data_IF_122282579227
#
_entry.id   IF_122282579227
#
_cell.length_a   1.000
_cell.length_b   1.000
_cell.length_c   1.000
_cell.angle_alpha   90.00
_cell.angle_beta   90.00
_cell.angle_gamma   90.00
#
_symmetry.space_group_name_H-M   'P 1'
#
loop_
_entity.id
_entity.type
_entity.pdbx_description
1 polymer ?
#
# COMPACT_ATOMS: atom_id res chain seq x y z
N UNK A 1 -51.89 -0.49 -2.98
CA UNK A 1 -51.83 0.59 -3.16
C UNK A 1 -51.32 1.16 -3.63
N UNK A 2 -51.76 2.86 -4.70
CA UNK A 2 -51.19 3.43 -5.76
C UNK A 2 -49.69 3.72 -4.85
N UNK A 3 -48.91 3.00 -5.59
CA UNK A 3 -47.00 3.49 -4.96
C UNK A 3 -47.08 5.20 -5.53
N UNK A 4 -46.90 6.03 -4.86
CA UNK A 4 -46.65 7.16 -5.23
C UNK A 4 -45.13 7.90 -5.55
N UNK A 5 -44.64 8.98 -6.21
CA UNK A 5 -43.85 9.51 -6.61
C UNK A 5 -43.24 9.72 -5.37
N UNK A 6 -43.67 10.65 -3.94
CA UNK A 6 -43.53 10.81 -2.63
C UNK A 6 -42.71 9.23 -1.83
N UNK A 7 -43.83 8.25 -1.74
CA UNK A 7 -43.05 7.33 -1.37
C UNK A 7 -41.63 6.90 -2.02
N UNK A 8 -42.21 6.73 -3.17
CA UNK A 8 -40.53 6.21 -3.69
C UNK A 8 -39.00 6.93 -3.62
N UNK A 9 -39.54 7.98 -3.15
CA UNK A 9 -38.33 9.30 -2.91
C UNK A 9 -37.61 8.90 -1.23
N UNK A 10 -39.23 8.47 -0.92
CA UNK A 10 -38.85 8.47 0.69
C UNK A 10 -37.79 7.05 0.95
N UNK A 11 -38.51 6.30 0.26
CA UNK A 11 -37.65 4.71 0.38
C UNK A 11 -36.26 5.05 -0.19
N UNK A 12 -35.99 5.73 -1.08
CA UNK A 12 -34.52 5.81 -1.85
C UNK A 12 -34.06 6.85 -1.06
N UNK A 13 -34.16 7.77 -0.32
CA UNK A 13 -33.73 8.86 0.66
C UNK A 13 -33.38 7.85 2.12
N UNK A 14 -34.05 6.82 2.75
CA UNK A 14 -33.59 5.58 3.50
C UNK A 14 -32.41 4.32 2.91
N UNK A 15 -32.64 4.28 1.58
CA UNK A 15 -32.06 2.73 1.15
C UNK A 15 -30.69 2.74 0.47
N UNK A 16 -30.81 4.23 -0.21
CA UNK A 16 -29.70 4.65 -1.26
C UNK A 16 -30.04 3.59 -3.02
N UNK A 17 -31.15 2.95 -2.72
CA UNK A 17 -31.80 2.15 -4.16
C UNK A 17 -31.66 3.50 -5.30
N UNK A 18 -31.56 2.34 -6.80
CA UNK A 18 -32.15 3.16 -7.82
C UNK A 18 -33.19 3.12 -7.59
N UNK A 19 -34.35 4.36 -8.32
CA UNK A 19 -35.73 4.76 -8.75
C UNK A 19 -36.58 3.07 -8.98
N UNK A 20 -36.29 2.65 -10.01
CA UNK A 20 -36.93 1.30 -10.06
C UNK A 20 -36.69 0.58 -9.09
N UNK A 21 -36.07 0.29 -8.85
CA UNK A 21 -35.92 -0.69 -7.49
C UNK A 21 -36.45 -0.61 -6.06
N UNK A 22 -36.72 0.53 -6.03
CA UNK A 22 -37.35 1.33 -4.84
C UNK A 22 -39.05 1.39 -5.14
N UNK A 23 -39.29 1.44 -6.51
CA UNK A 23 -40.90 1.16 -6.78
C UNK A 23 -40.98 -0.03 -6.87
N UNK A 24 -40.10 -0.99 -7.50
CA UNK A 24 -40.68 -2.49 -7.49
C UNK A 24 -40.43 -3.44 -5.93
N UNK A 25 -40.19 -2.61 -5.16
CA UNK A 25 -39.70 -3.30 -3.55
C UNK A 25 -41.23 -2.76 -3.17
N UNK A 26 -41.16 -1.33 -3.24
CA UNK A 26 -42.67 -0.75 -2.84
C UNK A 26 -43.88 -1.45 -3.07
N UNK A 27 -44.22 -2.19 -4.87
CA UNK A 27 -44.90 -2.62 -5.19
C UNK A 27 -45.08 -3.88 -4.66
N UNK A 28 -43.96 -4.60 -4.52
CA UNK A 28 -43.92 -5.77 -3.95
C UNK A 28 -44.21 -6.30 -2.57
N UNK A 29 -44.00 -5.01 -1.56
CA UNK A 29 -44.36 -5.38 -0.32
C UNK A 29 -45.64 -3.97 0.51
N UNK A 30 -46.58 -3.79 -0.72
CA UNK A 30 -48.24 -2.78 -0.87
C UNK A 30 -48.08 -1.42 -0.52
N UNK A 31 -46.43 -0.83 -0.90
CA UNK A 31 -46.46 -0.14 0.17
C UNK A 31 -45.90 0.50 1.41
N UNK A 32 -45.52 -0.80 2.23
CA UNK A 32 -44.85 -1.05 3.74
C UNK A 32 -43.63 -0.34 3.09
N UNK A 33 -42.86 0.44 3.91
CA UNK A 33 -41.72 1.02 3.81
C UNK A 33 -40.39 0.38 4.31
N UNK A 34 -41.43 0.07 5.89
CA UNK A 34 -40.21 -0.86 6.48
C UNK A 34 -39.92 -2.71 5.37
N UNK A 35 -40.83 -3.18 5.46
CA UNK A 35 -40.75 -4.36 4.35
C UNK A 35 -39.96 -4.54 3.24
N UNK A 36 -40.04 -3.02 2.46
CA UNK A 36 -39.25 -2.67 1.69
C UNK A 36 -37.95 -2.32 1.65
N UNK A 37 -37.45 -1.84 2.54
CA UNK A 37 -36.03 -2.01 2.99
C UNK A 37 -35.97 -3.31 3.08
N UNK A 38 -36.52 -4.17 3.69
CA UNK A 38 -35.88 -5.42 4.15
C UNK A 38 -36.11 -6.25 2.98
N UNK A 39 -36.67 -6.32 2.14
CA UNK A 39 -36.41 -7.12 1.12
C UNK A 39 -35.77 -6.42 -0.33
N UNK A 40 -35.25 -5.00 -0.18
CA UNK A 40 -34.16 -4.36 -0.96
C UNK A 40 -32.62 -4.77 -0.27
N UNK A 41 -32.78 -5.11 0.93
CA UNK A 41 -31.47 -5.79 1.53
C UNK A 41 -31.48 -7.17 0.76
N UNK A 42 -32.50 -7.95 1.00
CA UNK A 42 -32.30 -9.06 0.64
C UNK A 42 -32.27 -9.30 -1.02
N UNK A 43 -32.67 -8.58 -1.68
CA UNK A 43 -32.03 -7.95 -3.01
C UNK A 43 -30.65 -7.44 -3.22
N UNK A 44 -30.11 -6.65 -2.00
CA UNK A 44 -28.86 -6.07 -2.72
C UNK A 44 -28.05 -7.26 -2.18
N UNK A 45 -27.46 -8.57 -1.22
CA UNK A 45 -27.10 -9.43 -1.39
C UNK A 45 -27.15 -10.32 -1.97
N UNK A 46 -28.48 -10.72 -2.84
CA UNK A 46 -28.30 -11.27 -4.01
C UNK A 46 -27.37 -10.90 -5.16
N UNK A 47 -27.47 -9.21 -5.58
CA UNK A 47 -27.00 -8.32 -6.51
C UNK A 47 -25.64 -8.83 -6.28
N UNK A 48 -24.60 -8.44 -4.58
CA UNK A 48 -23.40 -8.29 -4.27
C UNK A 48 -23.26 -10.11 -4.78
N UNK A 49 -23.36 -11.17 -4.48
CA UNK A 49 -23.20 -12.47 -4.78
C UNK A 49 -22.83 -12.31 -6.17
N UNK A 50 -23.85 -11.63 -7.46
CA UNK A 50 -23.87 -11.81 -8.76
C UNK A 50 -22.83 -11.29 -8.72
N UNK A 51 -21.77 -10.16 -8.19
CA UNK A 51 -20.49 -9.55 -8.80
C UNK A 51 -19.73 -10.13 -7.80
N UNK A 52 -19.24 -10.88 -7.15
CA UNK A 52 -18.54 -11.38 -6.12
C UNK A 52 -16.98 -11.71 -7.19
N UNK A 53 -17.39 -12.70 -8.06
CA UNK A 53 -16.03 -12.74 -9.29
C UNK A 53 -15.69 -12.12 -9.77
N UNK A 54 -15.80 -10.19 -9.94
CA UNK A 54 -15.67 -9.38 -10.64
C UNK A 54 -14.14 -9.27 -9.78
N UNK A 55 -13.41 -8.51 -11.11
CA UNK A 55 -11.82 -7.98 -10.35
C UNK A 55 -12.30 -6.42 -9.72
N UNK A 56 -11.88 -6.12 -8.91
CA UNK A 56 -12.12 -5.26 -8.15
C UNK A 56 -10.47 -4.46 -7.68
N UNK A 57 -9.75 -3.90 -8.45
CA UNK A 57 -8.27 -3.11 -8.69
C UNK A 57 -7.79 -1.98 -8.51
N UNK A 58 -9.18 -1.15 -8.24
CA UNK A 58 -9.17 0.54 -7.90
C UNK A 58 -9.55 0.39 -6.84
N UNK A 59 -9.96 1.97 -6.19
CA UNK A 59 -10.04 1.93 -4.98
C UNK A 59 -9.27 3.16 -3.80
N UNK A 60 -9.67 3.12 -2.60
CA UNK A 60 -8.74 3.72 -1.79
C UNK A 60 -8.37 3.34 -0.34
N UNK A 61 -7.41 4.03 -0.23
CA UNK A 61 -7.27 3.71 1.48
C UNK A 61 -7.56 4.36 2.34
N UNK A 62 -7.92 3.98 3.32
CA UNK A 62 -8.82 5.08 4.39
C UNK A 62 -7.55 4.73 5.65
N UNK A 63 -7.31 5.85 6.51
CA UNK A 63 -6.47 6.35 7.46
C UNK A 63 -7.36 6.76 8.77
N UNK A 64 -7.20 6.21 9.77
CA UNK A 64 -7.95 6.98 10.88
C UNK A 64 -6.74 6.40 12.32
N UNK A 65 -6.92 7.50 13.35
CA UNK A 65 -5.69 7.60 14.63
C UNK A 65 -6.75 7.73 15.57
N UNK A 66 -6.78 7.11 15.98
CA UNK A 66 -7.81 6.91 17.45
C UNK A 66 -6.76 6.96 19.02
N UNK A 67 -6.44 7.82 18.94
CA UNK A 67 -5.48 7.42 20.55
C UNK A 67 -4.19 7.62 20.18
N UNK A 68 -3.77 5.97 20.81
CA UNK A 68 -2.31 5.58 20.94
C UNK A 68 -2.94 3.99 19.95
N UNK A 69 -3.69 4.12 19.17
CA UNK A 69 -4.06 3.26 17.58
C UNK A 69 -4.17 3.92 17.00
N UNK A 70 -3.77 2.98 15.42
CA UNK A 70 -4.26 3.57 14.03
C UNK A 70 -4.26 2.74 13.59
N UNK A 71 -5.16 2.98 12.39
CA UNK A 71 -5.86 2.08 11.68
C UNK A 71 -5.66 2.34 9.81
N UNK A 72 -5.22 1.50 8.83
CA UNK A 72 -4.98 1.81 7.45
C UNK A 72 -5.89 0.50 6.96
N UNK A 73 -6.33 0.82 6.16
CA UNK A 73 -7.36 0.26 5.29
C UNK A 73 -7.12 0.31 3.69
N UNK A 74 -7.61 -0.91 2.96
CA UNK A 74 -7.75 -0.87 1.80
C UNK A 74 -9.18 -1.07 1.20
N UNK A 75 -10.10 -0.49 0.43
CA UNK A 75 -11.11 -0.38 -0.16
C UNK A 75 -11.10 -0.80 -1.56
N UNK A 76 -11.60 -1.66 -1.91
CA UNK A 76 -11.54 -1.77 -3.57
C UNK A 76 -13.15 -1.47 -4.43
N UNK A 77 -12.55 -1.11 -5.35
CA UNK A 77 -13.72 -0.72 -6.61
C UNK A 77 -13.22 -1.57 -7.86
N UNK A 78 -14.17 -1.45 -8.51
CA UNK A 78 -13.90 -1.81 -10.40
C UNK A 78 -13.13 -1.13 -10.84
N UNK A 79 -13.76 0.51 -10.48
CA UNK A 79 -13.12 1.71 -11.69
C UNK A 79 -13.05 2.63 -10.74
N UNK A 80 -11.92 3.82 -11.30
CA UNK A 80 -11.52 4.97 -10.48
C UNK A 80 -12.71 5.99 -10.07
N UNK A 81 -13.67 5.79 -11.31
CA UNK A 81 -15.04 6.83 -11.04
C UNK A 81 -15.49 6.36 -9.47
N UNK A 82 -15.63 5.40 -9.34
CA UNK A 82 -15.68 5.03 -7.50
C UNK A 82 -15.17 5.41 -6.55
N UNK A 83 -14.08 5.55 -6.70
CA UNK A 83 -13.40 5.71 -5.68
C UNK A 83 -13.18 7.59 -5.81
N UNK A 84 -13.90 8.31 -6.48
CA UNK A 84 -14.22 9.68 -6.59
C UNK A 84 -15.72 9.99 -6.25
N UNK A 85 -16.74 8.69 -5.51
CA UNK A 85 -18.03 9.00 -5.30
C UNK A 85 -17.95 8.93 -3.64
N UNK A 86 -18.38 9.89 -3.42
CA UNK A 86 -18.54 10.36 -2.10
C UNK A 86 -19.15 9.45 -1.08
N UNK A 87 -20.42 8.56 -1.41
CA UNK A 87 -20.67 7.45 -0.61
C UNK A 87 -19.38 6.52 -0.53
N UNK A 88 -18.78 6.25 -1.52
CA UNK A 88 -17.54 5.21 -1.19
C UNK A 88 -16.55 5.94 -0.36
N UNK A 89 -15.89 7.31 -0.47
CA UNK A 89 -15.42 8.00 0.35
C UNK A 89 -15.55 7.92 1.93
N UNK A 90 -16.97 7.77 1.95
CA UNK A 90 -17.48 7.90 3.32
C UNK A 90 -16.98 6.27 4.41
N UNK A 91 -17.51 5.80 3.33
CA UNK A 91 -17.17 3.99 3.29
C UNK A 91 -16.33 3.88 3.91
N UNK A 92 -15.17 4.25 2.94
CA UNK A 92 -13.54 4.26 3.29
C UNK A 92 -13.39 5.29 4.80
N UNK A 93 -13.78 5.49 5.26
CA UNK A 93 -12.89 6.91 6.17
C UNK A 93 -14.12 5.76 7.64
N UNK A 94 -15.65 5.68 7.41
CA UNK A 94 -15.49 5.08 8.14
C UNK A 94 -15.32 4.09 8.90
N UNK A 95 -15.17 2.86 7.64
CA UNK A 95 -14.12 1.46 7.74
C UNK A 95 -12.90 2.18 8.25
N UNK A 96 -11.74 2.77 8.04
CA UNK A 96 -11.09 2.87 9.40
C UNK A 96 -11.31 3.62 10.31
N UNK A 97 -11.75 4.51 10.61
CA UNK A 97 -12.33 4.69 11.83
C UNK A 97 -12.65 3.19 12.81
N UNK A 98 -14.00 2.57 12.37
CA UNK A 98 -14.48 1.53 13.13
C UNK A 98 -13.55 0.30 13.46
N UNK A 99 -12.44 0.28 12.59
CA UNK A 99 -11.25 -0.69 12.51
C UNK A 99 -10.84 0.11 13.66
N UNK A 100 -10.09 1.30 13.60
CA UNK A 100 -9.14 1.69 14.85
C UNK A 100 -9.95 2.08 16.02
N UNK A 101 -10.85 1.97 16.06
CA UNK A 101 -11.68 1.83 17.55
C UNK A 101 -12.21 0.11 17.95
N UNK A 102 -12.60 -0.41 17.24
CA UNK A 102 -12.84 -1.93 17.28
C UNK A 102 -12.09 -2.43 17.57
N UNK A 103 -10.67 -2.83 16.89
CA UNK A 103 -9.39 -3.58 17.14
C UNK A 103 -9.49 -4.97 16.60
N UNK A 104 -10.34 -5.42 15.36
CA UNK A 104 -10.43 -6.39 15.26
C UNK A 104 -8.82 -7.61 14.56
N UNK A 105 -9.13 -8.67 15.13
CA UNK A 105 -8.08 -9.53 14.67
C UNK A 105 -7.48 -9.68 13.21
N UNK A 106 -9.04 -9.79 12.67
CA UNK A 106 -8.70 -10.35 11.12
C UNK A 106 -9.80 -9.38 10.11
N UNK A 107 -9.89 -9.70 9.17
CA UNK A 107 -11.05 -9.45 8.39
C UNK A 107 -12.04 -9.62 8.57
N UNK A 108 -12.52 -11.10 9.18
CA UNK A 108 -13.41 -11.73 9.41
C UNK A 108 -14.68 -11.22 10.74
N UNK A 109 -13.84 -10.75 11.53
CA UNK A 109 -13.63 -10.07 12.74
C UNK A 109 -14.23 -8.23 12.53
N UNK A 110 -13.75 -7.85 11.50
CA UNK A 110 -14.05 -6.57 11.60
C UNK A 110 -15.24 -6.36 10.44
N UNK A 111 -15.90 -7.25 9.78
CA UNK A 111 -16.71 -7.07 8.78
C UNK A 111 -17.87 -7.57 9.87
N UNK A 112 -17.99 -7.74 10.86
CA UNK A 112 -18.95 -8.06 11.97
C UNK A 112 -18.98 -6.92 12.97
N UNK A 113 -18.45 -5.17 12.44
CA UNK A 113 -18.19 -4.53 13.59
C UNK A 113 -19.65 -3.80 12.86
N UNK A 114 -20.01 -3.02 13.65
CA UNK A 114 -21.08 -2.38 13.39
C UNK A 114 -20.77 -0.86 14.01
N UNK A 115 -21.32 -0.36 12.74
CA UNK A 115 -20.72 0.83 12.11
C UNK A 115 -22.01 2.32 12.94
N UNK A 116 -21.24 3.37 12.94
CA UNK A 116 -22.36 4.17 13.52
C UNK A 116 -24.09 4.61 13.57
N UNK A 117 -24.34 3.90 11.75
CA UNK A 117 -25.19 3.90 11.29
C UNK A 117 -26.79 2.92 11.95
N UNK A 118 -25.74 1.86 12.65
CA UNK A 118 -26.12 0.66 12.71
C UNK A 118 -26.31 -0.38 12.90
N UNK A 119 -25.50 -0.33 10.76
CA UNK A 119 -25.37 -1.47 10.54
C UNK A 119 -24.11 -2.44 10.50
N UNK A 120 -23.91 -3.53 10.23
CA UNK A 120 -22.92 -4.37 10.59
C UNK A 120 -21.05 -3.57 9.11
N UNK A 121 -20.33 -3.76 8.90
CA UNK A 121 -18.99 -3.75 8.26
C UNK A 121 -20.16 -4.37 6.72
N UNK A 122 -19.96 -5.32 7.13
CA UNK A 122 -20.95 -6.82 6.09
C UNK A 122 -21.85 -5.95 5.26
N UNK A 123 -22.87 -5.76 6.44
CA UNK A 123 -23.82 -4.80 5.43
C UNK A 123 -23.70 -4.08 4.90
N UNK A 124 -23.13 -3.10 5.23
CA UNK A 124 -22.54 -1.59 4.41
C UNK A 124 -22.04 -2.03 3.10
N UNK A 125 -21.04 -2.87 3.04
CA UNK A 125 -20.24 -3.12 1.30
C UNK A 125 -21.48 -4.22 0.67
N UNK A 126 -21.98 -4.86 1.31
CA UNK A 126 -22.90 -5.14 0.07
C UNK A 126 -23.98 -4.41 -0.44
N UNK A 127 -24.47 -3.48 0.61
CA UNK A 127 -25.68 -2.17 0.41
C UNK A 127 -24.58 -1.10 -0.40
N UNK A 128 -23.25 -0.80 -0.11
CA UNK A 128 -22.35 -0.41 -1.33
C UNK A 128 -22.92 -0.88 -2.36
N UNK A 129 -22.17 -1.81 -3.05
CA UNK A 129 -22.62 -2.61 -3.93
C UNK A 129 -23.76 -3.01 -4.81
N UNK A 130 -24.82 -3.26 -3.81
CA UNK A 130 -26.13 -2.73 -4.15
C UNK A 130 -26.79 -1.48 -4.96
N UNK A 131 -25.96 -0.40 -4.27
CA UNK A 131 -26.66 0.73 -4.75
C UNK A 131 -26.02 1.63 -5.53
N UNK A 132 -24.42 1.08 -5.85
CA UNK A 132 -23.30 2.14 -6.59
C UNK A 132 -23.51 1.22 -7.59
N UNK A 133 -23.67 -0.52 -7.99
CA UNK A 133 -23.78 -1.16 -8.82
C UNK A 133 -22.22 -1.72 -9.55
N UNK A 134 -20.99 -1.34 -8.34
CA UNK A 134 -19.82 -2.62 -9.07
C UNK A 134 -19.73 -3.41 -7.75
N UNK A 135 -19.11 -4.27 -7.87
CA UNK A 135 -18.36 -5.13 -6.30
C UNK A 135 -17.70 -4.31 -5.79
N UNK A 136 -17.94 -3.80 -4.27
CA UNK A 136 -17.02 -3.35 -3.48
C UNK A 136 -16.64 -4.18 -2.56
N UNK A 137 -15.03 -4.22 -2.19
CA UNK A 137 -14.79 -4.80 -0.98
C UNK A 137 -13.42 -4.40 -0.30
N UNK A 138 -14.33 -4.69 1.18
CA UNK A 138 -12.91 -4.80 1.84
C UNK A 138 -11.81 -5.59 1.67
N UNK A 139 -10.71 -5.24 1.63
CA UNK A 139 -9.44 -6.00 0.94
C UNK A 139 -8.85 -6.36 2.19
N UNK A 140 -8.18 -5.37 3.08
CA UNK A 140 -6.79 -5.67 4.13
C UNK A 140 -7.57 -4.35 4.98
N UNK A 141 -7.32 -4.61 6.24
CA UNK A 141 -6.17 -3.37 7.25
C UNK A 141 -5.11 -4.09 7.98
N UNK A 142 -4.87 -2.98 8.40
CA UNK A 142 -3.25 -3.15 9.74
C UNK A 142 -3.51 -2.25 10.57
N UNK A 143 -3.60 -2.35 11.75
CA UNK A 143 -3.77 -1.93 12.74
C UNK A 143 -1.86 -1.29 13.75
N UNK A 144 -1.74 -0.26 13.53
CA UNK A 144 -0.54 0.29 14.53
C UNK A 144 -0.71 0.93 15.77
N UNK A 145 -0.15 0.51 16.73
CA UNK A 145 0.17 1.13 17.95
C UNK A 145 1.40 2.22 18.41
N UNK A 146 0.81 2.69 18.88
CA UNK A 146 2.33 3.72 19.67
C UNK A 146 1.93 3.83 21.40
N UNK A 147 3.60 3.90 21.77
CA UNK A 147 3.35 4.54 23.19
C UNK A 147 3.19 6.07 22.80
N UNK A 148 2.83 6.52 24.49
CA UNK A 148 2.63 7.99 24.46
C UNK A 148 4.17 8.90 24.54
N UNK A 149 5.20 7.99 24.59
CA UNK A 149 6.54 8.41 24.01
C UNK A 149 6.79 8.77 22.56
N UNK A 150 5.62 8.01 21.86
CA UNK A 150 6.55 7.59 20.57
C UNK A 150 4.63 8.54 19.52
N UNK A 151 5.47 8.92 18.29
CA UNK A 151 4.56 10.21 17.57
C UNK A 151 4.10 9.04 16.21
N UNK A 152 2.86 8.91 15.56
CA UNK A 152 2.27 8.81 14.55
C UNK A 152 2.38 9.38 13.43
N UNK A 153 3.08 8.97 12.43
CA UNK A 153 2.84 9.56 10.88
C UNK A 153 1.62 9.09 9.93
N UNK A 154 0.43 9.67 10.09
CA UNK A 154 -0.56 9.31 9.07
C UNK A 154 -0.73 10.27 7.81
N UNK A 155 -0.46 9.55 6.90
CA UNK A 155 0.17 10.08 5.39
C UNK A 155 -0.97 9.12 4.52
N UNK A 156 -1.44 9.93 3.73
CA UNK A 156 -2.37 9.62 2.23
C UNK A 156 -1.74 9.95 0.89
N UNK A 157 -1.27 9.42 -0.38
CA UNK A 157 -0.77 10.07 -0.77
C UNK A 157 -1.77 9.86 -2.09
N UNK A 158 -1.50 10.43 -3.69
CA UNK A 158 -2.48 10.39 -4.74
C UNK A 158 -3.53 10.40 -4.68
N UNK A 159 -4.59 11.08 -3.37
CA UNK A 159 -5.80 10.98 -3.32
C UNK A 159 -6.42 10.31 -2.45
N UNK A 160 -5.48 9.32 -2.34
CA UNK A 160 -6.15 8.31 -0.86
C UNK A 160 -5.33 6.79 -1.74
N UNK A 161 -4.85 6.84 -2.37
CA UNK A 161 -4.69 5.71 -3.51
C UNK A 161 -3.17 4.70 -2.82
N UNK A 162 -2.34 5.43 -1.67
CA UNK A 162 -1.60 5.31 -0.89
C UNK A 162 -2.06 5.53 0.42
N UNK A 163 -2.05 4.77 1.08
CA UNK A 163 -1.92 4.86 3.11
C UNK A 163 -0.75 4.26 3.49
N UNK A 164 -0.09 5.65 4.40
CA UNK A 164 0.80 4.71 5.42
C UNK A 164 0.71 5.57 6.69
N UNK A 165 0.89 4.56 7.51
CA UNK A 165 1.19 4.87 8.81
C UNK A 165 2.55 4.74 9.01
N UNK A 166 3.21 5.87 9.37
CA UNK A 166 4.71 5.23 10.69
C UNK A 166 4.77 5.32 11.90
N UNK A 167 5.52 5.38 12.73
CA UNK A 167 6.02 5.12 14.31
C UNK A 167 7.15 5.53 14.36
N UNK A 168 7.27 7.01 15.21
CA UNK A 168 8.66 7.37 15.65
C UNK A 168 8.97 7.02 16.87
N UNK A 169 9.46 6.65 17.86
CA UNK A 169 10.09 7.58 18.89
C UNK A 169 11.23 8.81 18.95
N UNK A 170 11.04 9.53 19.49
CA UNK A 170 11.68 11.13 19.70
C UNK A 170 11.12 11.55 18.48
N UNK A 171 11.53 13.18 18.17
CA UNK A 171 10.64 14.20 17.35
C UNK A 171 9.55 14.51 17.23
N UNK A 172 8.78 14.79 16.75
CA UNK A 172 6.63 14.83 16.85
C UNK A 172 6.24 14.20 15.21
N UNK A 173 4.62 14.68 15.41
CA UNK A 173 4.36 14.56 14.12
C UNK A 173 4.69 14.62 13.21
N UNK A 174 4.99 16.00 12.97
CA UNK A 174 5.42 16.86 11.42
C UNK A 174 6.53 15.62 10.90
N UNK A 175 7.64 15.58 11.92
CA UNK A 175 8.87 14.08 11.46
C UNK A 175 8.34 13.15 10.82
N UNK A 176 7.22 12.27 12.33
CA UNK A 176 6.88 11.13 11.41
C UNK A 176 6.00 11.06 10.38
N UNK A 177 5.49 12.22 10.03
CA UNK A 177 4.68 12.31 8.38
C UNK A 177 5.26 12.56 7.01
N UNK A 178 6.77 13.34 7.47
CA UNK A 178 7.86 12.97 6.56
C UNK A 178 8.19 11.46 6.03
N UNK A 179 8.71 10.81 7.29
CA UNK A 179 8.82 9.27 7.24
C UNK A 179 8.16 8.90 6.31
N UNK A 180 6.64 8.63 6.66
CA UNK A 180 5.37 8.12 5.96
C UNK A 180 5.49 8.93 4.32
N UNK A 181 6.03 10.09 4.22
CA UNK A 181 5.52 10.64 2.65
C UNK A 181 7.01 9.45 2.29
N UNK A 182 7.76 9.84 3.00
CA UNK A 182 9.01 8.56 2.45
C UNK A 182 9.11 7.10 2.10
N UNK A 183 8.25 6.36 3.40
CA UNK A 183 7.72 4.76 2.84
C UNK A 183 6.73 5.12 2.00
N UNK A 184 5.58 6.25 1.57
CA UNK A 184 4.94 6.03 0.31
C UNK A 184 5.32 6.06 -0.65
N UNK A 185 6.70 6.74 -0.94
CA UNK A 185 7.85 7.30 -2.50
C UNK A 185 8.29 5.58 -2.45
N UNK A 186 9.26 5.17 -1.47
CA UNK A 186 10.66 4.82 -1.64
C UNK A 186 10.13 3.13 -1.05
N UNK A 187 8.44 2.57 -1.11
CA UNK A 187 7.87 1.17 -0.76
C UNK A 187 8.67 0.05 -0.27
N UNK A 188 9.71 0.76 0.57
CA UNK A 188 10.23 -0.47 1.98
C UNK A 188 9.09 -1.39 2.38
N UNK A 189 9.62 -2.06 2.25
CA UNK A 189 8.44 -3.89 2.80
C UNK A 189 9.32 -4.28 4.37
N UNK A 190 10.09 -4.13 4.76
CA UNK A 190 10.35 -3.76 6.14
C UNK A 190 11.14 -2.99 6.83
N UNK A 191 11.51 -3.02 8.25
CA UNK A 191 12.09 -1.66 8.64
C UNK A 191 13.68 -1.67 8.42
N UNK A 192 14.05 -3.04 8.71
CA UNK A 192 15.47 -2.71 8.93
C UNK A 192 16.06 -4.38 7.93
N UNK A 193 17.11 -4.16 7.77
CA UNK A 193 18.01 -5.73 7.20
C UNK A 193 17.78 -7.28 8.18
N UNK A 194 17.75 -6.59 9.24
CA UNK A 194 17.35 -7.84 10.41
C UNK A 194 16.10 -8.57 10.39
N UNK A 195 15.21 -7.90 9.42
CA UNK A 195 13.82 -8.79 9.11
C UNK A 195 13.67 -9.25 8.19
N UNK A 196 14.81 -9.69 7.19
CA UNK A 196 15.24 -9.87 5.67
C UNK A 196 15.36 -11.47 6.11
N UNK A 197 14.74 -12.39 5.41
CA UNK A 197 15.24 -13.79 4.96
C UNK A 197 16.68 -13.85 3.99
N UNK A 198 17.19 -14.47 4.76
CA UNK A 198 18.43 -14.76 4.52
C UNK A 198 18.80 -15.73 2.87
N UNK A 199 17.86 -16.36 2.15
CA UNK A 199 17.23 -17.04 0.98
C UNK A 199 16.58 -15.54 0.28
N UNK A 200 15.83 -15.26 0.87
CA UNK A 200 15.40 -13.72 -0.41
C UNK A 200 16.78 -12.89 -0.35
N UNK A 201 17.00 -12.39 0.72
CA UNK A 201 18.67 -11.80 0.12
C UNK A 201 19.69 -12.14 -0.98
N UNK A 202 19.67 -13.27 -0.77
CA UNK A 202 20.50 -14.20 -1.95
C UNK A 202 19.73 -14.43 -3.42
N UNK A 203 18.37 -14.47 -3.43
CA UNK A 203 17.82 -14.59 -4.79
C UNK A 203 17.52 -13.22 -5.33
N UNK A 204 17.50 -11.89 -4.46
CA UNK A 204 17.55 -10.82 -4.97
C UNK A 204 18.71 -10.38 -5.14
N UNK A 205 19.84 -10.12 -4.69
CA UNK A 205 21.36 -10.66 -5.09
C UNK A 205 21.75 -11.21 -6.22
N UNK A 206 21.27 -11.93 -6.70
CA UNK A 206 21.26 -12.70 -8.36
C UNK A 206 21.00 -11.98 -9.11
N UNK A 207 19.32 -12.06 -8.76
CA UNK A 207 18.94 -10.80 -9.55
C UNK A 207 19.53 -9.67 -9.99
N UNK A 208 20.00 -8.87 -8.90
CA UNK A 208 20.93 -7.55 -8.94
C UNK A 208 21.91 -8.10 -9.79
N UNK A 209 22.83 -8.96 -9.71
CA UNK A 209 23.88 -9.27 -10.77
C UNK A 209 23.61 -9.68 -12.14
N UNK A 210 22.07 -10.43 -12.57
CA UNK A 210 21.93 -11.07 -13.40
C UNK A 210 21.44 -9.65 -14.35
N UNK A 211 21.06 -8.33 -13.66
CA UNK A 211 20.98 -6.95 -14.37
C UNK A 211 22.28 -6.67 -14.43
N UNK A 212 23.21 -6.58 -14.14
CA UNK A 212 24.66 -6.66 -13.93
C UNK A 212 25.21 -6.95 -15.20
N UNK A 213 25.19 -8.08 -15.09
CA UNK A 213 25.47 -8.66 -16.77
C UNK A 213 24.93 -8.16 -17.64
N UNK A 214 23.50 -8.19 -18.15
CA UNK A 214 23.12 -7.60 -19.02
C UNK A 214 23.39 -5.88 -19.44
N UNK A 215 23.79 -5.40 -18.66
CA UNK A 215 24.12 -3.83 -18.17
C UNK A 215 25.70 -3.79 -19.17
N UNK A 216 26.37 -4.82 -18.39
CA UNK A 216 27.57 -5.37 -18.98
C UNK A 216 27.89 -5.46 -20.53
N UNK A 217 26.55 -6.64 -20.96
CA UNK A 217 26.72 -6.65 -22.69
C UNK A 217 26.52 -5.16 -23.39
N UNK A 218 25.61 -4.40 -22.83
CA UNK A 218 25.47 -3.42 -23.66
C UNK A 218 26.47 -2.26 -23.10
N UNK A 219 27.47 -2.43 -22.04
CA UNK A 219 28.86 -1.51 -22.20
C UNK A 219 29.90 -1.81 -22.90
N UNK A 220 29.91 -3.33 -23.32
CA UNK A 220 30.82 -3.62 -24.25
C UNK A 220 30.51 -3.53 -25.50
N UNK A 221 29.47 -3.12 -26.24
CA UNK A 221 29.29 -2.79 -27.11
C UNK A 221 29.53 -1.56 -27.98
N UNK A 222 29.62 -0.35 -27.01
CA UNK A 222 30.41 0.63 -26.56
C UNK A 222 31.37 1.20 -26.60
N UNK A 223 32.28 0.01 -25.76
CA UNK A 223 33.82 -0.11 -25.23
C UNK A 223 33.58 0.66 -23.91
N UNK A 224 33.04 0.55 -23.14
CA UNK A 224 32.71 0.78 -21.78
C UNK A 224 33.05 -0.21 -20.80
N UNK A 225 33.77 -0.08 -19.26
CA UNK A 225 34.61 -0.65 -18.77
C UNK A 225 32.86 -1.69 -17.97
N UNK A 226 33.28 -2.85 -18.09
CA UNK A 226 32.10 -3.35 -17.12
C UNK A 226 32.27 -3.17 -15.73
N UNK A 227 31.00 -2.77 -15.06
CA UNK A 227 30.71 -2.74 -13.81
C UNK A 227 31.04 -4.09 -12.77
N UNK A 228 31.37 -4.18 -11.81
CA UNK A 228 31.71 -5.25 -11.62
C UNK A 228 30.72 -5.59 -10.48
N UNK A 229 30.34 -7.40 -10.02
CA UNK A 229 29.29 -8.00 -10.06
C UNK A 229 29.70 -7.78 -8.46
N UNK A 230 28.33 -7.83 -7.77
CA UNK A 230 27.88 -7.63 -6.13
C UNK A 230 28.30 -8.98 -5.09
N UNK A 231 29.17 -9.05 -4.35
CA UNK A 231 29.44 -9.69 -4.08
C UNK A 231 28.55 -10.56 -2.43
N UNK A 232 27.87 -8.63 -2.15
CA UNK A 232 26.72 -9.06 -1.02
C UNK A 232 26.00 -8.49 -1.27
N UNK A 233 24.31 -8.37 -0.84
CA UNK A 233 23.38 -7.93 -0.69
C UNK A 233 22.92 -6.93 0.55
N UNK A 234 22.84 -7.38 1.39
CA UNK A 234 23.16 -7.17 2.65
C UNK A 234 23.98 -7.08 3.64
N UNK A 235 23.66 -6.12 4.68
CA UNK A 235 24.63 -5.93 6.11
C UNK A 235 24.76 -6.53 6.84
N UNK A 236 23.71 -7.69 6.78
CA UNK A 236 23.62 -8.99 7.54
C UNK A 236 24.43 -9.94 6.86
N UNK A 237 25.08 -9.85 5.52
CA UNK A 237 26.43 -10.62 5.40
C UNK A 237 27.88 -9.92 5.54
N UNK A 238 27.74 -8.54 5.71
CA UNK A 238 28.88 -7.77 6.46
C UNK A 238 29.56 -8.47 7.39
N UNK A 239 30.28 -9.52 7.86
CA UNK A 239 30.58 -9.58 8.95
C UNK A 239 31.79 -8.68 9.45
N UNK A 240 32.35 -8.84 10.89
CA UNK A 240 33.36 -7.56 11.02
C UNK A 240 35.26 -7.79 9.82
N UNK A 241 34.98 -9.79 9.81
CA UNK A 241 35.95 -10.20 8.90
C UNK A 241 35.97 -9.78 7.20
N UNK A 242 34.36 -9.60 7.20
CA UNK A 242 34.40 -8.99 5.47
C UNK A 242 34.85 -7.36 5.66
N UNK A 243 34.18 -6.96 6.51
CA UNK A 243 34.67 -5.57 6.74
C UNK A 243 36.09 -5.65 6.60
N UNK A 244 36.91 -5.96 7.85
CA UNK A 244 38.44 -5.99 8.06
C UNK A 244 38.90 -6.08 6.01
N UNK A 245 38.50 -7.17 5.93
CA UNK A 245 39.11 -7.97 4.20
C UNK A 245 38.86 -6.84 3.30
N UNK A 246 37.92 -5.99 3.39
CA UNK A 246 37.62 -4.87 2.40
C UNK A 246 38.54 -4.43 2.63
N UNK A 247 38.71 -3.60 3.92
CA UNK A 247 39.67 -2.39 4.27
C UNK A 247 41.12 -2.87 4.00
N UNK A 248 41.53 -3.97 4.08
CA UNK A 248 43.14 -4.93 3.32
C UNK A 248 42.88 -4.47 2.08
N UNK A 249 41.77 -4.76 1.48
CA UNK A 249 41.70 -5.08 -0.09
C UNK A 249 41.85 -3.19 -0.83
N UNK A 250 41.35 -2.49 -0.28
CA UNK A 250 41.00 -0.66 -0.75
C UNK A 250 42.61 -0.34 -0.29
N UNK A 251 43.47 -0.75 1.17
CA UNK A 251 44.51 -0.08 1.31
C UNK A 251 44.96 -1.09 0.35
N UNK A 252 45.25 -1.98 -0.36
CA UNK A 252 46.26 -2.76 -1.23
C UNK A 252 46.07 -1.71 -2.53
N UNK A 253 44.89 -1.63 -2.70
CA UNK A 253 44.57 -0.83 -4.23
C UNK A 253 44.73 0.50 -4.23
N UNK A 254 45.09 1.15 -3.26
CA UNK A 254 45.49 2.56 -2.75
C UNK A 254 47.40 2.42 -2.87
N UNK A 255 47.96 1.43 -2.55
CA UNK A 255 49.05 1.53 -2.59
C UNK A 255 49.61 1.04 -4.09
N UNK A 256 48.94 -0.22 -4.78
CA UNK A 256 49.39 0.45 -5.93
C UNK A 256 48.99 1.19 -7.00
N UNK A 257 47.74 1.84 -7.01
CA UNK A 257 47.86 3.06 -7.45
C UNK A 257 48.76 4.11 -6.74
N UNK A 258 49.78 3.92 -6.29
CA UNK A 258 50.87 4.99 -5.76
C UNK A 258 50.58 5.90 -4.79
N UNK A 259 49.16 5.82 -4.07
CA UNK A 259 49.08 7.12 -3.27
C UNK A 259 50.06 6.76 -1.90
N UNK A 260 50.24 7.95 -1.48
CA UNK A 260 51.48 8.08 0.04
C UNK A 260 50.13 7.43 0.86
N UNK A 261 50.83 6.65 1.93
CA UNK A 261 49.79 6.18 3.11
C UNK A 261 49.58 7.15 3.68
N UNK A 262 50.34 8.44 4.20
CA UNK A 262 49.66 9.23 5.00
C UNK A 262 48.85 10.26 4.34
N UNK A 263 47.98 9.91 3.79
CA UNK A 263 46.59 10.55 2.65
C UNK A 263 45.14 9.38 2.79
N UNK A 264 46.03 8.09 3.19
CA UNK A 264 45.18 6.98 2.83
C UNK A 264 43.71 7.41 4.62
N UNK A 265 44.11 8.16 5.43
CA UNK A 265 43.27 8.05 6.63
C UNK A 265 41.80 9.37 6.15
N UNK A 266 42.30 10.00 5.16
CA UNK A 266 41.26 11.01 4.19
C UNK A 266 40.88 10.48 2.83
N UNK A 267 41.12 8.91 2.78
CA UNK A 267 40.23 8.38 1.33
C UNK A 267 39.82 7.25 1.89
N UNK A 268 39.97 6.55 2.79
CA UNK A 268 39.53 5.38 3.53
C UNK A 268 38.00 5.32 3.85
N UNK A 269 38.08 6.29 4.40
CA UNK A 269 36.37 6.61 4.99
C UNK A 269 35.56 6.16 3.73
N UNK A 270 35.84 7.26 2.89
CA UNK A 270 34.86 7.35 1.33
C UNK A 270 34.65 6.46 0.72
N UNK A 271 35.88 5.52 0.73
CA UNK A 271 35.66 4.44 0.02
C UNK A 271 35.17 3.22 0.94
N UNK A 272 35.32 3.23 1.87
CA UNK A 272 34.68 2.11 2.90
C UNK A 272 32.74 2.15 2.96
N UNK A 273 32.06 3.44 3.11
CA UNK A 273 31.26 4.02 2.76
C UNK A 273 30.43 3.57 1.08
N UNK A 274 31.45 4.07 -0.02
CA UNK A 274 31.22 3.76 -0.97
C UNK A 274 31.24 1.76 -1.03
N UNK A 275 31.90 0.87 -0.35
CA UNK A 275 31.62 0.04 -0.41
C UNK A 275 30.50 -0.98 -0.12
N UNK A 276 30.36 0.09 0.92
CA UNK A 276 28.95 -0.82 2.47
C UNK A 276 27.55 -0.16 1.36
N UNK A 277 27.69 0.89 0.36
CA UNK A 277 26.59 1.44 -0.60
C UNK A 277 26.56 0.25 -1.44
N UNK A 278 27.70 -0.27 -2.26
CA UNK A 278 27.65 -1.25 -3.10
C UNK A 278 27.17 -2.48 -2.94
N UNK A 279 27.10 -3.00 -1.26
CA UNK A 279 27.28 -4.03 -0.86
C UNK A 279 25.58 -4.57 -0.08
N UNK A 280 24.85 -3.54 -0.11
CA UNK A 280 23.37 -3.49 0.90
C UNK A 280 22.79 -3.06 0.04
N UNK A 281 22.87 -2.78 -1.65
CA UNK A 281 21.27 -2.77 -2.52
C UNK A 281 20.22 -3.22 -2.13
N UNK A 282 20.19 -4.51 -1.44
CA UNK A 282 19.13 -5.21 -1.06
C UNK A 282 18.57 -4.30 0.20
N UNK A 283 18.91 -4.22 0.58
CA UNK A 283 18.87 -3.23 2.10
C UNK A 283 18.31 -1.91 1.93
N UNK A 284 18.91 -1.27 0.53
CA UNK A 284 18.14 -0.51 0.20
C UNK A 284 17.20 -0.46 -0.57
N UNK A 285 16.90 -1.52 -1.55
CA UNK A 285 15.73 -1.63 -2.10
C UNK A 285 14.47 -1.73 -0.98
N UNK A 286 14.66 -2.54 0.03
CA UNK A 286 13.72 -3.27 0.61
C UNK A 286 13.40 -2.69 2.46
N UNK A 287 14.21 -1.97 2.91
CA UNK A 287 14.52 -1.57 3.90
C UNK A 287 14.35 0.17 3.96
N UNK A 288 13.59 0.54 4.96
CA UNK A 288 13.52 1.63 5.49
C UNK A 288 14.65 2.56 6.14
N UNK A 289 15.09 1.77 6.81
CA UNK A 289 16.16 2.56 7.19
C UNK A 289 17.85 2.49 6.31
N UNK A 290 17.72 1.82 5.82
CA UNK A 290 19.07 1.80 4.08
C UNK A 290 18.64 2.78 3.63
N UNK A 291 17.42 3.16 2.89
CA UNK A 291 16.84 4.17 1.85
C UNK A 291 17.88 5.35 2.35
N UNK A 292 18.24 5.75 1.16
CA UNK A 292 18.34 7.57 1.37
C UNK A 292 17.23 8.49 0.93
N UNK A 293 17.39 8.98 2.34
CA UNK A 293 16.20 9.88 2.78
C UNK A 293 15.59 10.59 1.52
N UNK A 294 14.50 11.23 1.21
CA UNK A 294 14.11 11.75 0.03
C UNK A 294 13.95 12.93 0.09
N UNK A 295 13.85 13.75 1.63
CA UNK A 295 14.56 15.34 2.10
C UNK A 295 15.72 15.42 2.09
N UNK A 296 16.81 14.19 2.61
CA UNK A 296 17.99 14.42 2.29
C UNK A 296 18.83 13.21 1.81
N UNK A 297 19.00 13.91 0.44
CA UNK A 297 19.64 12.74 -0.08
C UNK A 297 21.23 12.41 0.23
N UNK A 298 21.87 12.96 0.88
CA UNK A 298 22.92 12.95 1.96
C UNK A 298 23.33 12.01 2.83
N UNK A 299 22.24 11.27 3.28
CA UNK A 299 22.13 10.56 4.76
C UNK A 299 20.87 9.39 4.48
N UNK A 300 21.05 8.18 4.61
CA UNK A 300 19.92 7.55 4.80
C UNK A 300 18.88 7.83 5.81
N UNK A 301 17.77 7.00 5.88
CA UNK A 301 16.39 7.15 6.69
C UNK A 301 16.93 7.23 8.47
N UNK A 302 18.20 6.17 8.22
CA UNK A 302 18.69 5.58 9.85
C UNK A 302 19.42 7.32 10.48
N UNK A 303 20.21 7.15 9.34
CA UNK A 303 21.46 8.45 9.65
C UNK A 303 20.58 9.74 10.01
N UNK A 304 19.60 9.87 9.07
CA UNK A 304 19.02 11.14 9.15
C UNK A 304 18.13 11.26 10.26
N UNK A 305 17.77 10.39 10.83
CA UNK A 305 16.75 10.18 12.55
C UNK A 305 17.27 10.39 13.30
N UNK A 306 18.93 9.64 13.42
CA UNK A 306 20.16 9.51 14.48
C UNK A 306 20.31 11.25 14.75
N UNK A 307 20.65 11.64 13.60
CA UNK A 307 20.92 12.89 13.86
C UNK A 307 19.78 14.11 14.19
N UNK A 308 18.60 13.88 14.46
CA UNK A 308 17.72 14.66 15.23
C UNK A 308 16.79 13.61 15.89
N UNK A 309 17.83 12.82 16.95
CA UNK A 309 17.50 11.77 17.99
C UNK A 309 16.35 11.69 17.61
N UNK A 310 16.25 10.91 16.73
CA UNK A 310 14.65 10.29 16.47
C UNK A 310 15.01 8.66 16.30
N UNK A 311 14.40 7.81 15.89
CA UNK A 311 14.37 6.65 15.68
C UNK A 311 12.73 5.85 15.02
N UNK A 312 12.59 5.21 13.73
CA UNK A 312 11.65 4.69 13.21
C UNK A 312 11.49 3.45 14.38
N UNK A 313 10.31 3.26 14.22
CA UNK A 313 9.69 1.57 15.39
C UNK A 313 9.17 0.84 14.21
N UNK A 314 8.55 1.38 13.14
CA UNK A 314 7.55 0.31 12.96
C UNK A 314 6.89 1.28 11.82
N UNK A 315 6.03 1.08 10.17
CA UNK A 315 5.31 1.28 9.55
C UNK A 315 4.48 0.69 8.83
N UNK A 316 2.95 1.11 8.53
CA UNK A 316 2.15 0.29 7.70
C UNK A 316 2.34 0.93 6.13
N UNK A 317 2.14 0.16 5.20
CA UNK A 317 1.90 0.82 4.44
C UNK A 317 0.84 0.07 3.21
N UNK A 318 -0.08 0.81 2.61
CA UNK A 318 -0.69 -0.29 1.48
C UNK A 318 -0.95 0.86 -0.02
N UNK A 319 -0.79 0.52 -0.67
CA UNK A 319 -0.91 0.50 -2.03
C UNK A 319 -2.14 -0.03 -2.54
N UNK A 320 -3.49 0.91 -3.63
CA UNK A 320 -4.49 0.37 -4.10
C UNK A 320 -4.09 -0.69 -5.00
N UNK A 321 -4.82 -1.75 -5.03
CA UNK A 321 -4.81 -3.05 -6.24
C UNK A 321 -2.61 -3.70 -5.94
N UNK A 322 -2.48 -3.00 -5.22
CA UNK A 322 -1.12 -4.36 -5.29
C UNK A 322 -1.54 -5.23 -4.92
N UNK A 323 -1.31 -5.87 -6.19
CA UNK A 323 -0.96 -7.38 -6.23
C UNK A 323 -2.08 -8.15 -6.60
N UNK A 324 -3.16 -7.45 -7.41
CA UNK A 324 -4.24 -7.72 -8.35
C UNK A 324 -3.97 -7.31 -9.12
N UNK A 325 -4.11 -8.57 -10.29
CA UNK A 325 -3.69 -8.37 -11.73
C UNK A 325 -5.31 -7.98 -12.04
N UNK A 326 -4.85 -6.70 -13.30
CA UNK A 326 -5.48 -5.96 -14.01
C UNK A 326 -6.46 -6.99 -14.90
N UNK A 327 -7.32 -7.05 -15.67
CA UNK A 327 -7.58 -7.56 -16.75
C UNK A 327 -7.20 -6.67 -18.08
N UNK A 328 -6.66 -6.84 -18.71
CA UNK A 328 -6.06 -6.30 -19.89
C UNK A 328 -7.54 -6.20 -20.66
N UNK A 329 -8.06 -5.37 -20.99
CA UNK A 329 -10.07 -5.09 -21.46
C UNK A 329 -9.29 -4.70 -23.06
N UNK A 330 -9.61 -5.34 -24.07
CA UNK A 330 -9.19 -5.09 -25.34
C UNK A 330 -10.38 -4.33 -26.13
N UNK A 331 -10.85 -3.15 -26.31
CA UNK A 331 -12.33 -2.33 -26.44
C UNK A 331 -12.91 -2.24 -27.92
N UNK A 332 -11.54 -2.92 -28.45
CA UNK A 332 -12.22 -2.91 -30.35
C UNK A 332 -12.79 -4.43 -30.42
N UNK A 333 -12.21 -5.49 -29.63
CA UNK A 333 -12.01 -6.73 -29.60
C UNK A 333 -14.05 -7.02 -28.86
N UNK A 334 -14.54 -5.97 -27.77
CA UNK A 334 -15.58 -6.35 -27.13
C UNK A 334 -16.03 -5.04 -28.31
N UNK A 335 -16.19 -4.03 -28.75
CA UNK A 335 -17.25 -3.43 -29.77
C UNK A 335 -17.87 -4.83 -30.87
N UNK A 336 -16.51 -5.16 -31.56
CA UNK A 336 -16.45 -5.97 -32.48
C UNK A 336 -17.61 -7.69 -31.90
N UNK A 337 -16.93 -8.10 -30.99
CA UNK A 337 -17.59 -8.68 -30.23
C UNK A 337 -19.39 -8.72 -30.18
N UNK A 338 -19.84 -7.16 -29.49
CA UNK A 338 -21.39 -6.99 -29.42
C UNK A 338 -21.48 -6.91 -30.75
N UNK A 339 -21.09 -6.02 -31.46
CA UNK A 339 -21.50 -5.91 -33.48
C UNK A 339 -22.11 -7.33 -33.54
N UNK A 340 -21.06 -8.12 -33.79
CA UNK A 340 -21.56 -9.80 -34.05
C UNK A 340 -22.24 -10.41 -33.59
N UNK A 341 -22.46 -10.12 -32.13
CA UNK A 341 -23.91 -10.81 -31.26
C UNK A 341 -24.79 -9.92 -31.87
N UNK A 342 -25.22 -8.97 -32.01
CA UNK A 342 -26.61 -8.09 -32.62
C UNK A 342 -27.02 -8.58 -34.08
N UNK A 343 -25.80 -8.46 -34.98
CA UNK A 343 -26.21 -9.36 -36.21
C UNK A 343 -27.23 -10.94 -36.49
N UNK A 344 -26.66 -11.52 -35.39
CA UNK A 344 -26.82 -13.04 -35.31
C UNK A 344 -28.26 -12.85 -34.49
N UNK A 345 -29.02 -12.40 -34.34
CA UNK A 345 -30.42 -12.32 -33.87
C UNK A 345 -31.09 -11.55 -34.88
#
# INVERSE_FOLDING_TARGET
MAITAALVKELREKSGAGVMDAKKALVETDGDIDKAIELLREKGMAKAAKKADRVAAEGLTGVYVNGNVAAVVEVNAETDFVAKNAQFVELVNTTAKVIAEGQPADNEAALKLVMPSGETLEEAYVNATATIGEKISFRRFALVEKTDAQAFGAYQHNGGRIGVITVIEGGDETLAKQVSMHVAAMKPTVLSYTELDPQFVKDELAQLNHKIEQDNESRAMVDKPALPLLQYGSKAQLTDEVIAQAEESIKAELAAEGKPEQIWDKILPGKMDRFMLDNTQVDQAYTLLAQVYIMDDSKTVEAYLESVNAKAVSFARFEVGEGIEKASNDFEAEVAATMAAALNN
#
